data_IF_901815096824
#
_entry.id   IF_901815096824
#
_cell.length_a   1.000
_cell.length_b   1.000
_cell.length_c   1.000
_cell.angle_alpha   90.00
_cell.angle_beta   90.00
_cell.angle_gamma   90.00
#
_symmetry.space_group_name_H-M   'P 1'
#
loop_
_entity.id
_entity.type
_entity.pdbx_description
1 polymer ?
#
# COMPACT_ATOMS: atom_id res chain seq x y z
N UNK A 1 -16.06 29.99 -6.11
CA UNK A 1 -15.79 29.76 -4.44
C UNK A 1 -16.15 29.08 -3.82
N UNK A 2 -17.30 28.16 -4.01
CA UNK A 2 -16.96 26.54 -3.46
C UNK A 2 -15.67 25.13 -4.03
N UNK A 3 -15.38 25.22 -5.33
CA UNK A 3 -14.93 24.27 -5.84
C UNK A 3 -13.24 24.68 -5.21
N UNK A 4 -12.49 25.86 -5.35
CA UNK A 4 -11.75 26.32 -4.41
C UNK A 4 -11.12 26.36 -2.60
N UNK A 5 -12.43 26.28 -2.40
CA UNK A 5 -12.40 25.74 -0.56
C UNK A 5 -11.97 24.12 -0.71
N UNK A 6 -13.13 23.29 -1.51
CA UNK A 6 -12.86 21.91 -1.86
C UNK A 6 -11.48 21.59 -2.18
N UNK A 7 -10.57 22.35 -2.67
CA UNK A 7 -9.46 21.95 -3.00
C UNK A 7 -8.54 22.46 -2.02
N UNK A 8 -8.57 23.29 -1.10
CA UNK A 8 -8.00 23.58 -0.07
C UNK A 8 -8.21 22.75 1.00
N UNK A 9 -9.28 21.90 1.17
CA UNK A 9 -9.46 21.53 1.96
C UNK A 9 -9.10 19.74 1.60
N UNK A 10 -9.24 19.77 0.44
CA UNK A 10 -8.14 18.35 0.42
C UNK A 10 -6.39 18.14 0.19
N UNK A 11 -6.17 19.81 0.25
CA UNK A 11 -4.58 19.73 0.17
C UNK A 11 -4.64 19.74 1.62
N UNK A 12 -5.02 20.31 2.85
CA UNK A 12 -4.88 20.75 4.10
C UNK A 12 -4.75 18.86 4.57
N UNK A 13 -5.73 17.64 3.91
CA UNK A 13 -5.88 16.63 4.35
C UNK A 13 -4.85 16.07 3.73
N UNK A 14 -4.25 15.92 2.78
CA UNK A 14 -3.29 15.26 2.30
C UNK A 14 -1.80 15.65 2.57
N UNK A 15 -1.89 17.08 3.47
CA UNK A 15 -0.33 17.32 4.31
C UNK A 15 -0.42 16.81 5.44
N UNK A 16 -1.69 17.03 6.18
CA UNK A 16 -2.12 15.83 7.12
C UNK A 16 -1.79 14.53 7.43
N UNK A 17 -2.08 14.10 6.48
CA UNK A 17 -1.43 12.46 6.46
C UNK A 17 0.00 12.38 5.92
N UNK A 18 0.85 13.33 5.26
CA UNK A 18 2.15 12.71 5.03
C UNK A 18 2.28 13.45 6.33
N UNK A 19 2.31 14.32 6.92
CA UNK A 19 2.87 14.54 8.41
C UNK A 19 2.79 13.71 9.17
N UNK A 20 1.31 12.68 9.63
CA UNK A 20 0.96 11.39 10.23
C UNK A 20 2.15 10.21 10.35
N UNK A 21 2.06 10.55 9.08
CA UNK A 21 3.19 9.03 8.26
C UNK A 21 4.50 9.86 8.36
N UNK A 22 4.98 11.09 8.86
CA UNK A 22 6.37 11.05 8.91
C UNK A 22 6.65 10.85 10.69
N UNK A 23 5.73 11.23 10.64
CA UNK A 23 5.65 10.88 12.61
C UNK A 23 5.57 10.06 13.07
N UNK A 24 4.91 8.75 12.40
CA UNK A 24 4.88 7.53 12.74
C UNK A 24 6.57 7.35 12.89
N UNK A 25 7.21 7.32 10.94
CA UNK A 25 8.63 7.07 10.91
C UNK A 25 9.15 7.34 12.20
N UNK A 26 9.42 8.41 12.44
CA UNK A 26 10.67 9.27 13.20
C UNK A 26 10.55 8.79 14.18
N UNK A 27 9.18 8.05 14.52
CA UNK A 27 9.02 7.36 16.02
C UNK A 27 9.76 6.38 16.39
N UNK A 28 10.41 5.13 15.37
CA UNK A 28 10.55 4.02 15.55
C UNK A 28 12.42 4.45 15.29
N UNK A 29 12.75 5.48 15.74
CA UNK A 29 14.10 5.89 15.53
C UNK A 29 15.20 4.94 14.76
N UNK A 30 15.56 3.78 14.57
CA UNK A 30 15.65 3.35 14.16
C UNK A 30 15.31 2.22 13.23
N UNK A 31 15.13 2.02 11.90
CA UNK A 31 14.35 0.85 11.03
C UNK A 31 15.34 0.11 10.22
N UNK A 32 16.39 -0.24 11.14
CA UNK A 32 17.37 -1.55 11.00
C UNK A 32 16.28 -2.47 10.48
N UNK A 33 16.54 -2.95 9.51
CA UNK A 33 15.88 -4.60 8.87
C UNK A 33 14.39 -3.81 8.20
N UNK A 34 14.14 -2.93 8.15
CA UNK A 34 13.90 -2.13 6.82
C UNK A 34 14.20 -2.45 5.45
N UNK A 35 13.38 -2.63 4.67
CA UNK A 35 13.39 -2.87 3.07
C UNK A 35 13.82 -0.86 2.72
N UNK A 36 14.99 -0.78 1.91
CA UNK A 36 15.36 0.28 1.58
C UNK A 36 14.24 1.43 0.78
N UNK A 37 13.45 0.95 0.24
CA UNK A 37 12.57 1.74 -0.08
C UNK A 37 11.80 1.89 1.13
N UNK A 38 11.24 1.98 2.25
CA UNK A 38 10.67 2.35 3.37
C UNK A 38 11.61 3.55 3.41
N UNK A 39 12.96 3.61 3.91
CA UNK A 39 13.94 4.86 3.98
C UNK A 39 13.68 5.42 2.87
N UNK A 40 13.76 5.19 1.66
CA UNK A 40 14.06 6.15 0.74
C UNK A 40 12.56 6.74 0.59
N UNK A 41 10.95 6.26 0.87
CA UNK A 41 9.93 6.76 0.90
C UNK A 41 10.13 8.15 2.26
N UNK A 42 10.74 7.12 3.59
CA UNK A 42 10.48 8.69 4.44
C UNK A 42 11.50 9.72 4.47
N UNK A 43 12.19 9.11 3.43
CA UNK A 43 13.39 10.96 3.28
C UNK A 43 12.64 11.79 2.07
N UNK A 44 11.76 11.70 1.37
CA UNK A 44 10.78 11.92 0.42
C UNK A 44 9.69 12.82 0.69
N UNK A 45 9.13 12.29 2.32
CA UNK A 45 8.18 13.07 3.13
C UNK A 45 8.33 14.37 2.88
N UNK A 46 9.05 15.03 3.65
CA UNK A 46 9.33 16.08 3.96
C UNK A 46 9.12 17.26 2.41
N UNK A 47 10.05 16.54 1.20
CA UNK A 47 9.89 17.60 0.10
C UNK A 47 8.22 17.37 -0.46
N UNK A 48 7.87 16.45 -0.40
CA UNK A 48 6.08 16.39 -0.39
C UNK A 48 5.78 17.14 0.15
N UNK A 49 5.63 17.36 1.51
CA UNK A 49 5.33 18.33 2.46
C UNK A 49 5.63 19.54 1.81
N UNK A 50 6.76 20.59 1.90
CA UNK A 50 6.92 21.57 1.33
C UNK A 50 6.01 22.27 0.41
N UNK A 51 6.38 21.17 -1.07
CA UNK A 51 6.04 21.35 -2.08
C UNK A 51 3.67 21.57 -2.16
N UNK A 52 3.78 20.38 -1.13
CA UNK A 52 2.13 20.52 -0.73
C UNK A 52 1.83 21.93 -0.09
N UNK A 53 2.45 22.38 1.02
CA UNK A 53 2.59 24.22 1.44
C UNK A 53 2.02 24.71 0.50
N UNK A 54 3.51 25.13 -0.70
CA UNK A 54 3.64 25.60 -1.66
C UNK A 54 1.94 25.91 -2.80
N UNK A 55 1.90 24.95 -2.97
CA UNK A 55 0.81 24.34 -3.60
C UNK A 55 -0.80 25.25 -2.96
N UNK A 56 -0.97 24.66 -1.85
CA UNK A 56 -2.10 25.25 -0.64
C UNK A 56 -1.65 27.03 -0.81
N UNK A 57 -0.63 27.60 -0.76
CA UNK A 57 -0.47 28.81 -0.42
C UNK A 57 -1.12 29.56 -1.57
N UNK A 58 -0.48 28.92 -2.95
CA UNK A 58 -1.10 29.64 -3.96
C UNK A 58 -2.49 29.99 -4.50
N UNK A 59 -3.13 28.46 -3.91
CA UNK A 59 -4.72 28.46 -4.15
C UNK A 59 -5.49 29.53 -3.26
N UNK A 60 -4.57 29.38 -1.85
CA UNK A 60 -5.32 30.83 -0.81
C UNK A 60 -5.02 32.28 -1.60
N UNK A 61 -3.72 32.54 -2.65
CA UNK A 61 -3.98 34.15 -2.69
C UNK A 61 -4.58 34.21 -4.51
N UNK A 62 -4.57 33.29 -5.42
CA UNK A 62 -5.23 32.84 -6.97
C UNK A 62 -6.86 33.46 -6.58
N UNK A 63 -7.26 34.51 -7.27
CA UNK A 63 -8.46 34.73 -7.94
C UNK A 63 -8.88 33.56 -9.07
N UNK A 64 -9.63 32.58 -8.75
CA UNK A 64 -10.15 31.08 -9.38
C UNK A 64 -10.45 31.51 -10.84
N UNK A 65 -9.87 31.52 -11.94
CA UNK A 65 -10.53 31.79 -13.00
C UNK A 65 -9.09 31.33 -14.04
N UNK A 66 -9.68 30.47 -15.12
CA UNK A 66 -9.14 29.72 -16.08
C UNK A 66 -8.03 28.32 -15.70
N UNK A 67 -8.65 27.74 -14.83
CA UNK A 67 -8.33 26.53 -14.47
C UNK A 67 -8.89 25.04 -15.24
N UNK A 68 -8.21 23.90 -15.39
CA UNK A 68 -8.59 22.96 -15.69
C UNK A 68 -9.00 22.12 -13.58
N UNK A 69 -9.77 22.36 -13.24
CA UNK A 69 -10.77 22.60 -11.75
C UNK A 69 -10.79 20.67 -11.49
N UNK A 70 -11.02 19.94 -12.87
CA UNK A 70 -11.54 18.86 -12.74
C UNK A 70 -10.03 17.97 -12.72
N UNK A 71 -8.81 18.47 -13.45
CA UNK A 71 -8.09 17.52 -13.60
C UNK A 71 -7.31 17.64 -11.94
N UNK A 72 -6.93 19.14 -11.61
CA UNK A 72 -6.66 19.23 -10.44
C UNK A 72 -6.84 18.70 -8.88
N UNK A 73 -8.38 18.88 -9.60
CA UNK A 73 -9.02 17.73 -8.07
C UNK A 73 -8.86 16.54 -8.27
N UNK A 74 -9.01 15.82 -9.49
CA UNK A 74 -8.65 14.03 -9.52
C UNK A 74 -7.18 14.01 -9.07
N UNK A 75 -6.21 14.97 -9.73
CA UNK A 75 -5.02 14.66 -8.87
C UNK A 75 -4.31 14.69 -7.44
N UNK A 76 -5.51 15.81 -6.66
CA UNK A 76 -5.22 16.15 -5.73
C UNK A 76 -5.94 14.54 -5.06
N UNK A 77 -6.87 14.21 -5.20
CA UNK A 77 -7.91 13.09 -4.67
C UNK A 77 -7.31 11.69 -4.81
N UNK A 78 -6.49 11.06 -5.83
CA UNK A 78 -5.46 10.11 -6.07
C UNK A 78 -4.32 10.73 -5.04
N UNK A 79 -3.81 11.48 -5.07
CA UNK A 79 -2.82 12.09 -3.85
C UNK A 79 -3.37 11.57 -2.31
N UNK A 80 -4.62 11.89 -2.24
CA UNK A 80 -4.86 11.85 -0.60
C UNK A 80 -4.99 10.91 -0.84
N UNK A 81 -5.52 9.79 -1.35
CA UNK A 81 -5.74 7.88 -1.71
C UNK A 81 -4.60 7.52 -1.54
N UNK A 82 -3.50 7.99 -1.85
CA UNK A 82 -2.34 7.06 -1.45
C UNK A 82 -1.50 7.82 -0.37
N UNK A 83 -1.60 8.79 -0.43
CA UNK A 83 -0.99 9.13 1.31
C UNK A 83 -1.85 8.64 2.37
N UNK A 84 -2.71 8.59 2.40
CA UNK A 84 -3.73 7.51 3.52
C UNK A 84 -3.32 5.95 3.23
N UNK A 85 -3.50 5.31 2.35
CA UNK A 85 -2.80 4.61 2.52
C UNK A 85 -1.27 4.10 2.74
N UNK A 86 -0.58 5.39 2.54
CA UNK A 86 1.18 5.44 2.85
C UNK A 86 0.96 5.35 4.51
N UNK A 87 0.39 6.10 4.43
CA UNK A 87 0.27 6.41 6.34
C UNK A 87 -0.42 5.68 7.21
N UNK A 88 -1.28 4.40 6.35
CA UNK A 88 -1.95 3.19 7.13
C UNK A 88 -1.08 1.72 7.16
N UNK A 89 -0.14 2.04 6.17
CA UNK A 89 1.11 0.77 6.00
C UNK A 89 2.03 1.24 7.00
N UNK A 90 2.16 2.99 7.30
CA UNK A 90 3.68 2.70 8.37
C UNK A 90 3.05 2.21 9.95
N UNK A 91 1.56 3.28 10.08
CA UNK A 91 1.07 2.76 11.73
C UNK A 91 1.15 1.06 11.91
N UNK A 92 0.72 0.53 10.46
CA UNK A 92 0.78 -0.92 10.90
C UNK A 92 2.47 -1.81 10.79
N UNK A 93 2.97 -1.20 10.23
CA UNK A 93 4.38 -2.02 9.81
C UNK A 93 5.67 -1.02 10.79
N UNK A 94 5.90 -0.24 11.09
CA UNK A 94 6.91 0.44 11.63
C UNK A 94 6.98 -0.06 13.38
N UNK A 95 5.22 -0.08 14.38
CA UNK A 95 5.29 -0.05 15.85
C UNK A 95 5.27 -1.14 16.41
N UNK A 96 6.95 -1.81 15.77
CA UNK A 96 6.68 -3.38 16.56
C UNK A 96 7.92 -3.79 16.06
N UNK A 97 8.38 -5.39 16.14
CA UNK A 97 9.67 -5.60 16.26
C UNK A 97 10.00 -6.40 14.85
N UNK A 98 11.09 -6.21 14.61
CA UNK A 98 11.66 -6.29 13.12
C UNK A 98 11.47 -7.88 12.48
N UNK A 99 11.46 -8.67 13.42
CA UNK A 99 10.92 -10.13 12.87
C UNK A 99 9.41 -10.64 12.11
N UNK A 100 8.80 -9.43 13.08
CA UNK A 100 7.17 -9.34 12.63
C UNK A 100 7.30 -8.43 11.43
N UNK A 101 7.66 -7.58 10.81
CA UNK A 101 7.29 -6.32 9.99
C UNK A 101 6.88 -6.76 8.69
N UNK A 102 7.18 -7.96 8.20
CA UNK A 102 6.70 -8.82 6.93
C UNK A 102 5.16 -8.90 6.98
N UNK A 103 5.10 -9.70 8.24
CA UNK A 103 3.90 -10.35 8.37
C UNK A 103 2.65 -9.05 8.16
N UNK A 104 3.06 -8.00 8.98
CA UNK A 104 2.20 -6.88 9.17
C UNK A 104 2.21 -6.33 7.99
N UNK A 105 3.03 -5.99 7.25
CA UNK A 105 3.11 -5.69 6.00
C UNK A 105 2.08 -6.23 4.97
N UNK A 106 2.41 -7.64 4.90
CA UNK A 106 1.34 -8.09 3.87
C UNK A 106 -0.29 -7.93 4.26
N UNK A 107 -0.07 -8.50 6.10
CA UNK A 107 -1.32 -7.74 6.49
C UNK A 107 -2.38 -6.43 6.23
N UNK A 108 -1.00 -5.43 6.08
CA UNK A 108 -1.38 -4.25 5.83
C UNK A 108 -1.98 -4.13 4.75
N UNK A 109 -1.34 -4.53 3.22
CA UNK A 109 -1.79 -5.06 2.03
C UNK A 109 -2.83 -5.20 1.73
N UNK A 110 -3.48 -6.53 2.13
CA UNK A 110 -4.42 -7.15 2.39
C UNK A 110 -5.53 -6.37 2.76
N UNK A 111 -5.56 -6.18 4.09
CA UNK A 111 -6.38 -4.82 4.30
C UNK A 111 -6.69 -3.28 3.76
N UNK A 112 -5.98 -3.01 3.26
CA UNK A 112 -5.99 -1.65 2.78
C UNK A 112 -6.83 -1.53 1.37
N UNK A 113 -6.08 -2.54 0.49
CA UNK A 113 -7.07 -2.59 -0.95
C UNK A 113 -6.54 -4.14 -1.30
N UNK A 114 -7.62 -4.89 -1.13
CA UNK A 114 -7.31 -6.61 -1.25
C UNK A 114 -7.14 -6.80 -2.97
N UNK A 115 -6.08 -7.24 -3.18
CA UNK A 115 -5.38 -7.93 -4.17
C UNK A 115 -5.38 -6.49 -5.26
N UNK A 116 -5.04 -5.29 -4.35
CA UNK A 116 -4.77 -3.98 -5.32
C UNK A 116 -3.75 -3.05 -4.43
N UNK A 117 -3.34 -2.97 -3.41
CA UNK A 117 -2.64 -2.47 -2.27
C UNK A 117 -1.18 -1.89 -3.36
N UNK A 118 -0.77 -0.98 -3.89
CA UNK A 118 0.14 -0.68 -4.14
C UNK A 118 1.12 -0.82 -3.42
N UNK A 119 2.53 -1.10 -2.89
CA UNK A 119 3.68 -0.90 -2.02
C UNK A 119 3.90 0.76 -2.01
N UNK A 120 5.10 0.42 -0.66
CA UNK A 120 5.13 2.02 -0.09
C UNK A 120 6.02 2.85 -1.78
N UNK A 121 6.95 2.64 -1.92
CA UNK A 121 7.25 2.82 -3.24
C UNK A 121 6.53 3.41 -4.44
N UNK A 122 5.71 2.62 -4.26
CA UNK A 122 4.70 3.11 -5.53
C UNK A 122 3.57 4.21 -5.35
N UNK A 123 3.23 4.07 -4.00
CA UNK A 123 2.80 4.92 -3.44
C UNK A 123 3.58 6.47 -3.64
N UNK A 124 4.63 6.59 -3.35
CA UNK A 124 5.04 7.76 -3.05
C UNK A 124 5.31 8.02 -4.15
N UNK A 125 5.71 7.55 -5.62
CA UNK A 125 6.00 7.57 -6.42
C UNK A 125 4.91 8.03 -7.16
N UNK A 126 3.90 7.76 -6.79
CA UNK A 126 2.20 8.16 -7.69
C UNK A 126 1.84 9.62 -6.82
N UNK A 127 2.66 9.52 -5.91
CA UNK A 127 2.12 10.89 -5.33
C UNK A 127 3.07 12.58 -5.67
N UNK A 128 4.40 12.00 -5.63
CA UNK A 128 5.28 12.46 -6.27
C UNK A 128 5.42 13.44 -7.90
N UNK A 129 4.61 12.26 -8.58
CA UNK A 129 3.64 12.49 -10.00
C UNK A 129 2.71 13.78 -10.21
N UNK A 130 2.12 13.15 -8.98
CA UNK A 130 0.56 14.42 -9.30
C UNK A 130 0.89 15.48 -8.30
N UNK A 131 2.25 15.81 -8.12
CA UNK A 131 2.84 16.74 -7.49
C UNK A 131 3.23 17.50 -8.66
N UNK A 132 3.84 16.62 -10.11
CA UNK A 132 4.66 17.89 -11.43
C UNK A 132 3.89 18.02 -11.83
N UNK A 133 2.36 16.99 -11.91
CA UNK A 133 0.91 17.25 -12.89
C UNK A 133 0.17 18.41 -12.18
N UNK A 134 0.46 18.89 -11.00
CA UNK A 134 -0.32 19.72 -10.48
C UNK A 134 0.26 21.63 -10.59
N UNK A 135 1.24 21.46 -10.90
CA UNK A 135 2.66 22.30 -11.27
C UNK A 135 2.32 22.69 -12.72
N UNK A 136 2.37 22.03 -13.02
CA UNK A 136 2.34 21.75 -14.81
C UNK A 136 0.87 22.48 -15.03
N UNK A 137 -0.35 22.53 -14.33
CA UNK A 137 -1.90 22.90 -14.46
C UNK A 137 -1.85 23.91 -13.29
N UNK A 138 -1.22 24.54 -12.49
CA UNK A 138 -1.21 25.94 -11.40
C UNK A 138 -0.71 26.77 -12.26
N UNK A 139 -1.56 28.34 -12.13
CA UNK A 139 -1.05 29.36 -12.59
C UNK A 139 0.19 30.24 -13.00
N UNK A 140 1.18 29.39 -11.74
CA UNK A 140 2.59 29.68 -11.79
C UNK A 140 3.35 28.52 -11.10
N UNK A 141 4.41 28.89 -12.07
CA UNK A 141 5.61 27.53 -11.79
C UNK A 141 6.43 27.53 -10.65
N UNK A 142 5.76 27.55 -9.67
CA UNK A 142 5.65 28.18 -8.31
C UNK A 142 7.09 27.05 -7.40
N UNK A 143 7.75 25.90 -7.87
CA UNK A 143 8.95 25.16 -7.59
C UNK A 143 9.84 25.86 -8.33
N UNK A 144 11.10 26.05 -7.54
CA UNK A 144 12.28 26.29 -7.98
C UNK A 144 12.76 25.03 -9.14
N UNK A 145 13.51 25.85 -9.21
CA UNK A 145 14.49 24.43 -10.26
C UNK A 145 15.15 23.43 -10.11
N UNK A 146 15.34 23.87 -8.34
CA UNK A 146 16.08 22.54 -7.28
C UNK A 146 15.17 21.83 -6.93
N UNK A 147 13.50 22.34 -7.09
CA UNK A 147 12.29 21.35 -6.08
C UNK A 147 11.96 20.20 -7.22
N UNK A 148 11.82 20.89 -8.42
CA UNK A 148 11.58 20.10 -9.35
C UNK A 148 12.68 19.40 -9.68
N UNK A 149 14.05 19.72 -10.30
CA UNK A 149 15.53 18.31 -10.05
C UNK A 149 14.99 17.38 -8.99
N UNK A 150 14.93 18.33 -7.44
CA UNK A 150 14.86 16.88 -6.48
C UNK A 150 13.21 15.96 -6.27
N UNK A 151 11.83 16.59 -6.90
CA UNK A 151 11.17 15.82 -6.97
C UNK A 151 11.12 14.74 -8.40
N UNK A 152 12.05 15.19 -9.21
CA UNK A 152 11.98 13.87 -10.52
C UNK A 152 13.18 12.71 -10.00
N UNK A 153 14.01 13.59 -9.22
CA UNK A 153 15.49 12.76 -8.85
C UNK A 153 14.51 11.80 -7.37
N UNK A 154 13.45 12.27 -7.15
CA UNK A 154 13.20 10.98 -5.96
C UNK A 154 12.44 10.01 -6.87
N UNK A 155 11.67 10.60 -7.72
CA UNK A 155 10.44 9.31 -8.61
C UNK A 155 12.02 8.42 -9.22
N UNK A 156 12.87 8.80 -10.11
CA UNK A 156 13.97 8.40 -10.45
C UNK A 156 14.67 7.11 -9.34
N UNK A 157 14.26 7.46 -8.53
CA UNK A 157 14.68 6.60 -6.97
C UNK A 157 13.92 5.84 -6.81
N UNK A 158 12.96 6.09 -6.46
CA UNK A 158 11.62 5.14 -6.09
C UNK A 158 11.38 4.11 -7.40
N UNK A 159 11.31 4.49 -8.87
CA UNK A 159 11.26 3.67 -9.75
C UNK A 159 11.81 2.24 -9.81
N UNK A 160 14.21 3.06 -9.14
CA UNK A 160 14.79 1.73 -9.22
C UNK A 160 15.53 1.22 -8.12
N UNK A 161 14.48 1.49 -6.56
CA UNK A 161 14.36 0.65 -5.59
C UNK A 161 14.09 -0.74 -5.54
N UNK A 162 14.68 -1.42 -5.06
CA UNK A 162 14.70 -2.92 -4.97
C UNK A 162 13.00 -2.76 -4.07
N UNK A 163 11.89 -3.53 -4.90
CA UNK A 163 10.47 -3.51 -4.10
C UNK A 163 10.82 -3.43 -2.58
N UNK A 164 9.52 -2.98 -1.90
CA UNK A 164 9.70 -3.20 -0.13
C UNK A 164 8.93 -4.50 -0.25
N UNK A 165 8.44 -5.81 -0.61
CA UNK A 165 8.02 -6.64 -0.63
C UNK A 165 7.99 -7.99 -2.09
N UNK A 166 8.41 -8.94 -2.47
CA UNK A 166 8.10 -9.70 -3.06
C UNK A 166 6.62 -9.71 -3.80
N UNK A 167 6.05 -10.05 -4.65
CA UNK A 167 4.87 -10.11 -4.98
C UNK A 167 4.05 -11.65 -5.31
N UNK A 168 5.37 -12.44 -4.65
CA UNK A 168 5.16 -13.95 -4.08
C UNK A 168 3.93 -14.06 -2.91
N UNK A 169 3.12 -13.31 -2.23
CA UNK A 169 2.34 -13.14 -1.66
C UNK A 169 1.17 -12.20 -1.11
N UNK A 170 1.68 -11.15 -2.01
CA UNK A 170 0.46 -10.05 -2.11
C UNK A 170 -0.93 -10.33 -2.55
N UNK A 171 -0.86 -11.40 -3.75
CA UNK A 171 -2.09 -11.71 -4.12
C UNK A 171 -2.28 -13.04 -3.67
N UNK A 172 -3.67 -13.50 -3.52
CA UNK A 172 -4.08 -14.71 -2.82
C UNK A 172 -4.29 -15.98 -3.08
N UNK A 173 -3.22 -16.12 -3.76
CA UNK A 173 -2.26 -17.70 -4.41
C UNK A 173 -1.67 -18.13 -3.68
N UNK A 174 -2.51 -19.12 -1.83
CA UNK A 174 -1.43 -20.22 -1.62
C UNK A 174 -1.60 -21.16 -2.73
N UNK A 175 -0.41 -21.01 -3.54
CA UNK A 175 0.28 -22.43 -4.24
C UNK A 175 0.84 -23.46 -3.68
N UNK A 176 0.34 -24.12 -2.73
CA UNK A 176 1.39 -25.28 -2.21
C UNK A 176 1.52 -26.53 -2.84
N UNK A 177 2.82 -26.13 -3.38
CA UNK A 177 3.81 -27.07 -4.57
C UNK A 177 4.29 -28.16 -3.12
N UNK A 178 3.18 -28.84 -2.51
CA UNK A 178 3.95 -29.98 -1.58
C UNK A 178 2.31 -31.40 -1.12
N UNK A 179 3.02 -32.29 -1.65
CA UNK A 179 2.56 -33.38 -1.12
C UNK A 179 2.83 -33.80 0.33
N UNK A 180 2.02 -32.97 1.39
CA UNK A 180 1.90 -32.89 2.73
C UNK A 180 1.20 -32.85 3.65
N UNK A 181 0.49 -33.59 4.12
CA UNK A 181 -0.23 -33.51 5.12
C UNK A 181 -0.34 -32.78 6.31
N UNK A 182 -0.75 -31.76 6.67
CA UNK A 182 -1.27 -31.16 7.37
C UNK A 182 -1.93 -31.17 8.43
N UNK A 183 -1.79 -32.48 9.74
CA UNK A 183 -2.51 -32.43 10.72
C UNK A 183 -2.51 -31.18 11.87
N UNK A 184 -3.49 -30.21 11.58
CA UNK A 184 -4.10 -29.10 12.20
C UNK A 184 -3.88 -30.10 13.93
N UNK A 185 -3.25 -29.88 14.68
CA UNK A 185 -3.71 -30.16 16.43
C UNK A 185 -4.44 -28.16 16.68
N UNK A 186 -5.46 -27.98 17.08
CA UNK A 186 -5.66 -27.07 17.41
C UNK A 186 -6.91 -26.58 16.36
N UNK A 187 -8.15 -26.00 17.32
CA UNK A 187 -9.47 -25.97 16.78
C UNK A 187 -9.79 -24.99 15.63
N UNK A 188 -9.44 -25.52 15.02
CA UNK A 188 -9.50 -24.80 13.48
C UNK A 188 -10.66 -25.40 12.36
N UNK A 189 -11.65 -25.32 12.16
CA UNK A 189 -12.87 -25.77 11.00
C UNK A 189 -12.03 -25.75 9.33
N UNK A 190 -11.60 -26.63 9.45
CA UNK A 190 -11.33 -27.02 7.97
C UNK A 190 -12.35 -27.49 6.62
N UNK A 191 -12.40 -26.25 6.10
CA UNK A 191 -13.14 -26.17 4.64
C UNK A 191 -12.60 -26.82 3.27
N UNK A 192 -12.72 -28.35 3.27
CA UNK A 192 -11.87 -28.58 2.18
C UNK A 192 -13.02 -28.70 1.15
N UNK A 193 -12.60 -27.75 -0.37
CA UNK A 193 -13.27 -27.89 -1.17
C UNK A 193 -13.11 -28.94 -2.05
N UNK A 194 -13.33 -30.07 -1.71
CA UNK A 194 -13.02 -31.30 -2.93
C UNK A 194 -13.72 -30.78 -4.08
N UNK A 195 -12.64 -30.42 -5.01
CA UNK A 195 -13.12 -30.15 -6.51
C UNK A 195 -13.74 -31.54 -7.31
N UNK A 196 -15.18 -31.78 -7.89
CA UNK A 196 -15.49 -33.01 -8.29
C UNK A 196 -14.79 -32.97 -9.68
N UNK A 197 -13.56 -33.16 -10.10
CA UNK A 197 -13.25 -33.64 -11.38
C UNK A 197 -13.27 -35.50 -11.73
N UNK A 198 -14.22 -35.63 -12.87
CA UNK A 198 -14.57 -36.82 -13.04
C UNK A 198 -13.01 -37.05 -13.72
N UNK A 199 -13.21 -38.24 -12.61
CA UNK A 199 -11.80 -39.09 -13.37
C UNK A 199 -12.36 -40.92 -12.27
N UNK A 200 -12.43 -41.68 -13.32
CA UNK A 200 -12.42 -43.09 -13.03
C UNK A 200 -11.49 -43.66 -11.89
N UNK A 201 -11.98 -44.16 -10.48
CA UNK A 201 -11.61 -45.08 -9.78
C UNK A 201 -11.43 -46.02 -9.86
N UNK A 202 -10.91 -46.79 -10.47
CA UNK A 202 -10.82 -48.66 -10.24
C UNK A 202 -10.80 -48.75 -9.10
N UNK A 203 -12.18 -49.82 -8.08
CA UNK A 203 -12.22 -50.03 -6.77
C UNK A 203 -11.78 -51.78 -6.80
N UNK A 204 -11.01 -51.73 -5.74
CA UNK A 204 -11.17 -53.00 -5.53
C UNK A 204 -11.93 -53.74 -4.44
N UNK A 205 -12.95 -53.98 -4.69
CA UNK A 205 -13.85 -54.43 -3.31
C UNK A 205 -12.89 -55.14 -2.34
N UNK A 206 -13.05 -54.57 -1.07
CA UNK A 206 -13.07 -55.60 0.37
C UNK A 206 -14.40 -55.87 0.83
N UNK A 207 -14.57 -57.20 0.26
CA UNK A 207 -15.89 -58.08 1.21
C UNK A 207 -15.82 -57.78 2.94
N UNK A 208 -16.71 -56.98 2.82
CA UNK A 208 -17.57 -56.80 4.35
C UNK A 208 -18.54 -58.05 4.80
N UNK A 209 -18.28 -58.89 5.51
CA UNK A 209 -19.06 -59.19 6.90
C UNK A 209 -18.91 -60.52 7.43
N UNK A 210 -18.70 -60.96 8.51
CA UNK A 210 -19.94 -60.79 9.81
C UNK A 210 -19.36 -61.51 11.06
N UNK A 211 -19.72 -60.51 12.22
CA UNK A 211 -19.86 -60.78 13.72
C UNK A 211 -20.64 -62.17 14.47
N UNK A 212 -19.98 -62.99 14.85
CA UNK A 212 -20.67 -63.20 16.17
C UNK A 212 -20.29 -64.23 17.18
N UNK A 213 -19.90 -63.60 18.57
CA UNK A 213 -19.38 -64.38 19.57
C UNK A 213 -19.05 -65.80 20.05
N UNK A 214 -18.09 -65.43 20.92
CA UNK A 214 -18.04 -66.70 21.98
C UNK A 214 -19.15 -67.59 22.85
N UNK A 215 -19.07 -68.79 22.85
CA UNK A 215 -19.25 -69.24 24.11
C UNK A 215 -20.42 -69.64 24.69
N UNK A 216 -20.91 -70.87 24.64
CA UNK A 216 -20.69 -72.22 25.39
C UNK A 216 -21.50 -73.13 24.63
#
# INVERSE_FOLDING_TARGET
>A
MAEAGAILGTISAIISLIDAAKKVYDAVGDARGLPEAFRLVASNLPLVHAILEKIQAQYRSAASDGHDIAIIAEALEDCRDKADSLKKIFVKVLPGDKDSWVDRYKSALRTIKPGRADKVEKLMETIMDKLQLLQEHSIADNLTGGERRQLKKGIDSLEKVEPSISDEGVGGSLTQYGQGSNAATGHATQTNNQNFGSGNTYQPQQDSLIQANLVT
#
